data_IF_182185883001
#
_entry.id   IF_182185883001
#
_cell.length_a   1.000
_cell.length_b   1.000
_cell.length_c   1.000
_cell.angle_alpha   90.00
_cell.angle_beta   90.00
_cell.angle_gamma   90.00
#
_symmetry.space_group_name_H-M   'P 1'
#
loop_
_entity.id
_entity.type
_entity.pdbx_description
1 polymer ?
#
# COMPACT_ATOMS: atom_id res chain seq x y z
N UNK A 1 9.08 -4.32 6.04
CA UNK A 1 9.02 -5.33 5.75
C UNK A 1 9.65 -6.73 5.23
N UNK A 2 10.18 -6.02 4.16
CA UNK A 2 11.38 -7.57 3.23
C UNK A 2 12.35 -7.83 4.37
N UNK A 3 13.27 -6.54 4.96
CA UNK A 3 14.21 -6.65 5.63
C UNK A 3 13.84 -7.54 7.22
N UNK A 4 12.78 -6.96 7.92
CA UNK A 4 12.62 -7.44 9.34
C UNK A 4 12.12 -9.12 8.66
N UNK A 5 11.60 -9.65 7.56
CA UNK A 5 11.01 -11.13 7.29
C UNK A 5 12.56 -11.53 6.94
N UNK A 6 13.43 -11.23 6.16
CA UNK A 6 14.85 -11.82 5.75
C UNK A 6 15.56 -11.87 7.11
N UNK A 7 15.66 -11.29 7.87
CA UNK A 7 16.42 -10.77 9.46
C UNK A 7 15.99 -12.50 10.31
N UNK A 8 14.13 -12.16 10.07
CA UNK A 8 13.61 -13.38 11.10
C UNK A 8 14.39 -14.99 10.46
N UNK A 9 14.06 -15.12 9.36
CA UNK A 9 14.45 -16.18 8.29
C UNK A 9 15.59 -16.85 8.80
N UNK A 10 16.27 -16.00 8.13
CA UNK A 10 18.32 -15.88 8.37
C UNK A 10 18.16 -16.49 9.73
N UNK A 11 17.92 -16.11 11.13
CA UNK A 11 17.92 -16.38 12.34
C UNK A 11 17.11 -17.69 12.73
N UNK A 12 15.67 -18.18 12.67
CA UNK A 12 15.47 -19.28 12.17
C UNK A 12 16.52 -20.61 11.92
N UNK A 13 16.95 -20.22 11.10
CA UNK A 13 17.96 -21.30 9.96
C UNK A 13 18.93 -21.56 10.77
N UNK A 14 19.76 -20.82 11.87
CA UNK A 14 20.67 -20.56 12.66
C UNK A 14 21.71 -19.90 12.63
N UNK A 15 21.68 -18.92 11.65
CA UNK A 15 22.39 -17.55 11.54
C UNK A 15 22.48 -16.21 12.35
N UNK A 16 23.53 -16.15 12.86
CA UNK A 16 23.49 -14.66 13.53
C UNK A 16 23.67 -13.35 12.66
N UNK A 17 22.89 -12.89 12.91
CA UNK A 17 21.82 -11.53 11.70
C UNK A 17 22.55 -9.94 12.49
N UNK A 18 22.89 -8.98 11.83
CA UNK A 18 22.60 -7.90 12.28
C UNK A 18 21.75 -7.25 11.31
N UNK A 19 20.74 -6.30 11.80
CA UNK A 19 19.55 -5.52 11.29
C UNK A 19 19.99 -4.57 11.47
N UNK A 20 20.16 -3.59 10.46
CA UNK A 20 20.83 -2.34 10.45
C UNK A 20 19.46 -1.11 9.78
N UNK A 21 18.74 -0.51 10.98
CA UNK A 21 18.32 0.21 10.60
C UNK A 21 18.33 1.68 10.55
N UNK A 22 18.12 2.41 9.65
CA UNK A 22 18.14 4.20 9.77
C UNK A 22 17.71 4.54 10.94
N UNK A 23 16.00 4.45 11.28
CA UNK A 23 15.37 5.00 12.30
C UNK A 23 15.56 4.66 13.93
N UNK A 24 14.85 5.39 14.60
CA UNK A 24 14.94 6.87 14.60
C UNK A 24 15.76 7.63 14.28
N UNK A 25 17.30 7.61 14.46
CA UNK A 25 17.97 8.84 14.09
C UNK A 25 18.44 8.86 12.71
N UNK A 26 17.59 8.58 11.38
CA UNK A 26 17.16 9.13 10.21
C UNK A 26 15.76 8.52 10.10
N UNK A 27 14.50 9.39 9.43
CA UNK A 27 13.79 9.56 9.33
C UNK A 27 13.30 9.81 7.50
N UNK A 28 12.91 9.47 6.50
CA UNK A 28 11.93 9.57 5.54
C UNK A 28 10.83 9.96 6.01
N UNK A 29 10.32 10.90 4.76
CA UNK A 29 8.95 11.71 5.08
C UNK A 29 8.03 11.34 5.01
N UNK A 30 7.97 9.64 4.75
CA UNK A 30 6.52 8.51 5.08
C UNK A 30 6.80 8.22 6.24
N UNK A 31 8.20 7.61 6.85
CA UNK A 31 7.88 7.34 8.23
C UNK A 31 7.31 8.54 9.30
N UNK A 32 6.38 7.43 9.99
CA UNK A 32 6.09 8.51 11.52
C UNK A 32 6.16 7.00 12.84
N UNK A 33 6.96 6.28 12.70
CA UNK A 33 7.19 5.63 13.82
C UNK A 33 8.55 5.19 14.08
N UNK A 34 9.63 5.08 15.11
CA UNK A 34 11.15 4.41 15.02
C UNK A 34 10.28 2.89 14.88
N UNK A 35 9.72 2.40 15.21
CA UNK A 35 9.16 0.40 15.02
C UNK A 35 10.14 0.13 13.52
N UNK A 36 9.99 -0.75 13.39
CA UNK A 36 10.16 -1.64 12.18
C UNK A 36 8.52 -2.58 12.10
N UNK A 37 8.89 -2.89 10.57
CA UNK A 37 7.50 -3.43 10.02
C UNK A 37 6.37 -2.46 10.05
N UNK A 38 6.78 -0.85 10.17
CA UNK A 38 5.71 0.06 9.76
C UNK A 38 5.16 -0.37 8.46
N UNK A 39 3.45 0.04 8.98
CA UNK A 39 2.88 0.34 7.75
C UNK A 39 2.54 2.02 7.25
N UNK A 40 3.32 2.27 5.92
CA UNK A 40 2.96 3.92 5.70
C UNK A 40 2.52 4.67 4.59
N UNK A 41 1.39 3.62 3.86
CA UNK A 41 0.18 4.05 3.52
C UNK A 41 -0.99 3.02 3.70
N UNK A 42 -1.37 2.20 3.41
CA UNK A 42 -2.94 1.31 3.96
C UNK A 42 -2.67 0.34 5.11
N UNK A 43 -3.47 0.29 5.86
CA UNK A 43 -3.52 -0.77 6.78
C UNK A 43 -4.41 -2.30 6.22
N UNK A 44 -4.34 -2.78 5.35
CA UNK A 44 -4.86 -3.54 4.38
C UNK A 44 -3.54 -4.12 3.92
N UNK A 45 -3.57 -5.48 4.42
CA UNK A 45 -2.53 -6.63 3.66
C UNK A 45 -3.45 -7.75 2.70
N UNK A 46 -4.26 -6.56 2.07
CA UNK A 46 -5.58 -7.31 0.96
C UNK A 46 -6.17 -8.63 1.42
N UNK A 47 -6.94 -9.11 0.12
CA UNK A 47 -7.41 -10.07 0.15
C UNK A 47 -6.55 -11.23 1.03
N UNK A 48 -7.43 -12.11 2.05
CA UNK A 48 -6.94 -13.11 3.00
C UNK A 48 -7.86 -14.75 2.32
N UNK A 49 -7.95 -14.51 1.61
CA UNK A 49 -8.93 -15.56 0.74
C UNK A 49 -7.96 -16.45 0.04
N UNK A 50 -7.84 -17.56 -0.03
CA UNK A 50 -6.70 -18.36 -0.55
C UNK A 50 -6.61 -18.49 -1.80
N UNK A 51 -7.76 -18.26 -2.72
CA UNK A 51 -8.38 -18.37 -3.86
C UNK A 51 -7.53 -16.68 -4.52
N UNK A 52 -7.65 -15.73 -3.79
CA UNK A 52 -6.76 -14.50 -4.48
C UNK A 52 -5.76 -14.80 -4.37
N UNK A 53 -4.59 -14.03 -5.31
CA UNK A 53 -3.48 -14.02 -5.29
C UNK A 53 -3.00 -13.54 -4.03
N UNK A 54 -3.00 -12.87 -3.21
CA UNK A 54 -2.68 -12.54 -2.07
C UNK A 54 -3.04 -13.06 -0.99
N UNK A 55 -4.17 -14.05 -0.86
CA UNK A 55 -4.46 -14.70 0.17
C UNK A 55 -4.04 -15.67 -0.21
N UNK A 56 -3.23 -16.67 -1.43
CA UNK A 56 -2.65 -17.46 -1.66
C UNK A 56 -1.07 -17.54 -0.58
N UNK A 57 -0.61 -16.20 -1.11
CA UNK A 57 0.65 -15.78 -0.60
C UNK A 57 1.08 -15.82 0.73
N UNK A 58 -0.44 -15.13 1.59
CA UNK A 58 -0.25 -15.01 2.47
C UNK A 58 -0.25 -16.72 3.40
N UNK A 59 -0.95 -17.82 2.42
CA UNK A 59 -1.11 -19.11 2.95
C UNK A 59 0.46 -19.24 3.04
N UNK A 60 0.98 -18.85 1.86
CA UNK A 60 2.33 -19.75 2.07
C UNK A 60 3.62 -19.27 2.84
N UNK A 61 3.51 -18.16 3.07
CA UNK A 61 4.18 -16.99 4.19
C UNK A 61 3.75 -17.76 5.01
N UNK A 62 2.32 -18.20 5.51
CA UNK A 62 1.85 -18.79 6.99
C UNK A 62 2.93 -19.66 7.10
N UNK A 63 2.74 -21.24 6.44
CA UNK A 63 3.48 -22.56 6.31
C UNK A 63 5.25 -22.35 6.22
N UNK A 64 5.40 -20.62 5.81
CA UNK A 64 6.99 -20.49 5.68
C UNK A 64 7.37 -20.48 6.97
N UNK A 65 6.52 -20.17 8.39
CA UNK A 65 6.76 -19.65 9.42
C UNK A 65 6.90 -18.36 9.53
N UNK A 66 6.30 -17.51 8.59
CA UNK A 66 6.38 -15.53 8.67
C UNK A 66 6.18 -14.59 9.94
N UNK A 67 7.26 -14.18 9.95
CA UNK A 67 7.37 -13.05 11.15
C UNK A 67 6.34 -12.59 11.02
N UNK A 68 5.87 -11.21 9.69
CA UNK A 68 5.31 -10.49 9.22
C UNK A 68 4.22 -11.05 9.78
N UNK A 69 3.47 -12.45 8.53
CA UNK A 69 2.18 -12.98 8.62
C UNK A 69 1.70 -13.07 10.39
N UNK A 70 2.10 -13.69 11.07
CA UNK A 70 2.21 -13.94 12.19
C UNK A 70 1.65 -13.02 13.18
N UNK A 71 2.74 -12.09 13.00
CA UNK A 71 2.16 -10.31 13.45
C UNK A 71 0.82 -9.65 13.35
N UNK A 72 0.61 -9.48 11.79
CA UNK A 72 -0.40 -9.37 11.25
C UNK A 72 -1.38 -10.53 12.23
N UNK A 73 -1.67 -11.91 11.49
CA UNK A 73 -2.62 -12.36 12.18
C UNK A 73 -3.24 -11.84 13.60
N UNK A 74 -2.04 -11.81 14.88
CA UNK A 74 -1.96 -11.45 16.13
C UNK A 74 -3.01 -9.84 15.87
N UNK A 75 -2.61 -9.00 15.72
CA UNK A 75 -3.17 -7.58 15.16
C UNK A 75 -4.14 -7.21 14.30
N UNK A 76 -5.36 -7.91 13.90
CA UNK A 76 -5.79 -8.06 13.06
C UNK A 76 -7.37 -7.26 13.12
N UNK A 77 -7.70 -6.35 12.41
CA UNK A 77 -8.93 -5.51 13.02
C UNK A 77 -10.23 -5.72 11.75
N UNK A 78 -11.27 -5.77 12.14
CA UNK A 78 -12.41 -6.11 10.77
C UNK A 78 -12.50 -5.44 9.52
N UNK A 79 -11.98 -5.97 9.20
CA UNK A 79 -12.28 -5.59 6.81
C UNK A 79 -12.34 -6.60 5.98
N UNK A 80 -13.39 -7.19 6.57
CA UNK A 80 -14.22 -8.17 4.98
C UNK A 80 -13.17 -8.98 5.14
N UNK A 81 -13.34 -9.15 3.70
CA UNK A 81 -12.26 -10.65 2.94
C UNK A 81 -10.58 -10.07 3.58
N UNK A 82 -10.55 -8.96 3.61
CA UNK A 82 -9.13 -8.37 3.82
C UNK A 82 -8.54 -8.47 4.89
N UNK A 83 -6.78 -8.81 4.83
CA UNK A 83 -6.34 -9.31 6.62
C UNK A 83 -5.91 -7.71 6.60
N UNK A 84 -6.54 -7.01 7.68
CA UNK A 84 -6.09 -5.72 8.14
C UNK A 84 -5.56 -5.49 9.15
N UNK A 85 -5.23 -4.94 9.66
CA UNK A 85 -4.28 -4.70 10.95
C UNK A 85 -4.48 -3.26 11.96
N UNK A 86 -4.27 -3.24 12.97
CA UNK A 86 -3.73 -2.19 13.86
C UNK A 86 -2.42 -2.18 13.22
N UNK A 87 -1.91 -1.13 12.97
CA UNK A 87 -0.70 -0.33 12.67
C UNK A 87 0.53 -0.02 13.41
N UNK A 88 0.23 0.24 14.33
CA UNK A 88 1.16 0.48 15.68
C UNK A 88 1.11 -0.60 16.76
N UNK A 89 0.47 -1.76 17.20
CA UNK A 89 0.69 -2.91 17.80
C UNK A 89 1.38 -4.05 16.57
N UNK A 90 0.90 -4.18 15.45
CA UNK A 90 1.74 -4.45 14.32
C UNK A 90 3.14 -4.66 14.16
N UNK A 91 3.49 -3.28 14.24
CA UNK A 91 4.75 -2.71 14.03
C UNK A 91 5.66 -2.92 15.32
N UNK A 92 5.45 -2.92 16.40
CA UNK A 92 5.38 -3.19 17.97
C UNK A 92 5.65 -4.40 18.00
N UNK A 93 4.31 -5.70 17.63
CA UNK A 93 5.08 -7.10 17.85
C UNK A 93 6.14 -7.44 16.78
N UNK A 94 5.99 -6.91 15.93
CA UNK A 94 7.24 -7.47 14.57
C UNK A 94 8.67 -6.81 15.42
N UNK A 95 8.69 -5.59 15.64
CA UNK A 95 9.59 -4.84 16.91
C UNK A 95 10.08 -5.91 17.68
N UNK A 96 9.56 -6.10 19.16
CA UNK A 96 9.99 -6.74 19.75
C UNK A 96 10.08 -8.00 19.56
N UNK A 97 9.79 -8.90 18.63
CA UNK A 97 9.84 -10.26 18.33
C UNK A 97 11.25 -10.38 17.66
N UNK A 98 11.92 -8.96 16.98
CA UNK A 98 13.36 -9.10 16.41
C UNK A 98 13.90 -8.94 17.92
N UNK A 99 13.75 -7.97 18.14
CA UNK A 99 14.94 -7.39 19.38
C UNK A 99 14.85 -8.42 20.44
N UNK A 100 13.94 -9.30 20.29
CA UNK A 100 14.06 -10.67 21.61
C UNK A 100 14.69 -11.79 21.18
N UNK A 101 14.72 -11.65 19.54
CA UNK A 101 15.73 -12.92 18.97
C UNK A 101 17.01 -13.14 19.31
N UNK A 102 17.51 -14.33 19.60
CA UNK A 102 18.97 -14.38 20.48
C UNK A 102 19.68 -14.20 19.64
N UNK A 103 19.50 -14.43 18.24
CA UNK A 103 20.71 -14.86 17.15
C UNK A 103 20.73 -13.39 16.05
N UNK A 104 19.42 -12.46 16.76
CA UNK A 104 19.33 -11.08 16.18
C UNK A 104 20.13 -9.54 16.70
N UNK A 105 20.62 -9.05 16.38
CA UNK A 105 21.09 -7.46 16.87
C UNK A 105 20.33 -6.37 15.71
N UNK A 106 19.64 -5.89 16.75
CA UNK A 106 19.01 -4.50 15.96
C UNK A 106 20.61 -3.59 16.06
N UNK A 107 20.95 -3.08 14.79
CA UNK A 107 22.07 -1.78 15.01
C UNK A 107 20.93 -0.32 14.68
N UNK A 108 20.75 0.52 15.08
CA UNK A 108 19.89 1.73 14.77
C UNK A 108 20.66 2.86 14.15
N UNK A 109 21.39 2.70 13.32
CA UNK A 109 22.02 3.73 12.44
C UNK A 109 21.50 3.87 10.98
N UNK A 110 22.29 4.95 10.59
CA UNK A 110 22.07 5.07 8.92
C UNK A 110 23.61 4.21 8.07
N UNK A 111 22.68 3.88 7.16
CA UNK A 111 24.04 3.47 6.40
C UNK A 111 24.44 4.50 5.45
N UNK A 112 25.61 4.68 4.54
CA UNK A 112 25.71 5.98 3.35
C UNK A 112 26.88 4.65 2.67
N UNK A 113 26.98 3.43 2.75
CA UNK A 113 27.99 2.78 2.31
C UNK A 113 27.48 0.99 1.98
N UNK A 114 27.36 0.47 0.98
CA UNK A 114 27.24 -0.97 1.12
C UNK A 114 28.45 -2.06 1.91
N UNK A 115 27.83 -2.37 2.93
CA UNK A 115 29.02 -3.46 3.85
C UNK A 115 29.42 -4.39 2.70
N UNK A 116 30.79 -5.03 3.21
CA UNK A 116 31.12 -6.20 2.65
C UNK A 116 30.48 -7.31 3.77
N UNK A 117 30.41 -8.50 2.86
CA UNK A 117 30.11 -9.70 3.04
C UNK A 117 28.79 -9.33 2.41
N UNK A 118 28.20 -10.94 3.15
CA UNK A 118 26.92 -11.35 2.74
C UNK A 118 25.79 -10.32 3.32
N UNK A 119 25.61 -9.66 1.90
CA UNK A 119 23.88 -8.37 2.82
C UNK A 119 22.64 -8.47 1.98
N UNK A 120 21.56 -8.31 2.66
CA UNK A 120 20.25 -8.26 1.96
C UNK A 120 19.92 -6.72 2.20
N UNK A 121 19.94 -6.10 0.93
CA UNK A 121 19.66 -4.53 0.93
C UNK A 121 17.68 -4.61 0.66
N UNK A 122 17.56 -4.22 2.08
CA UNK A 122 15.86 -3.93 2.17
C UNK A 122 15.78 -2.43 2.16
N UNK A 123 16.32 -1.72 1.71
CA UNK A 123 15.93 -0.28 2.59
C UNK A 123 14.56 0.71 1.63
N UNK A 124 13.78 -0.43 0.75
CA UNK A 124 12.95 0.28 0.37
C UNK A 124 12.64 1.55 -0.77
N UNK A 125 11.48 1.70 -1.41
CA UNK A 125 11.15 2.65 -2.20
C UNK A 125 12.18 4.31 -2.04
N UNK A 126 12.69 4.42 -0.75
CA UNK A 126 12.83 5.90 -0.34
C UNK A 126 14.12 6.10 0.08
N UNK A 127 14.82 5.02 -0.80
CA UNK A 127 16.84 4.91 -0.91
C UNK A 127 17.30 6.54 -1.24
N UNK A 128 17.55 6.86 -0.31
CA UNK A 128 18.34 8.43 -0.87
C UNK A 128 19.77 9.14 0.00
N UNK A 129 20.41 9.77 -0.81
CA UNK A 129 21.46 10.34 -0.54
C UNK A 129 22.68 9.06 -0.77
N UNK A 130 23.64 9.15 0.46
CA UNK A 130 25.26 8.52 -0.29
C UNK A 130 24.72 6.98 -0.48
N UNK A 131 24.04 6.40 -0.01
CA UNK A 131 23.58 4.69 0.34
C UNK A 131 22.97 4.94 -1.57
N UNK A 132 21.83 5.42 -1.59
CA UNK A 132 21.24 5.58 -3.08
C UNK A 132 22.17 6.15 -4.29
N UNK A 133 23.25 6.76 -4.14
CA UNK A 133 24.09 6.74 -5.10
C UNK A 133 24.92 5.80 -5.11
N UNK A 134 25.45 5.08 -4.35
CA UNK A 134 26.35 4.09 -4.08
C UNK A 134 25.83 2.68 -5.14
N UNK A 135 24.48 2.55 -4.83
CA UNK A 135 23.13 1.59 -5.32
C UNK A 135 23.28 1.95 -7.05
N UNK A 136 23.18 2.87 -7.48
CA UNK A 136 23.12 3.29 -8.50
C UNK A 136 23.90 3.25 -9.03
N UNK A 137 25.61 3.58 -8.72
CA UNK A 137 26.89 3.58 -9.52
C UNK A 137 26.95 1.93 -9.48
N UNK A 138 26.38 1.10 -8.35
CA UNK A 138 26.81 -0.66 -8.68
C UNK A 138 25.64 -1.29 -9.94
N UNK A 139 24.78 -0.68 -9.91
CA UNK A 139 23.31 -0.91 -10.75
C UNK A 139 23.53 -0.21 -12.40
N UNK A 140 24.77 0.65 -12.39
CA UNK A 140 25.11 1.14 -14.26
C UNK A 140 23.96 2.20 -14.60
N UNK A 141 23.60 3.35 -13.37
CA UNK A 141 22.66 4.59 -14.33
C UNK A 141 21.38 4.64 -13.76
N UNK A 142 21.19 6.06 -14.33
CA UNK A 142 19.53 6.37 -14.10
C UNK A 142 18.24 6.19 -14.55
N UNK A 143 18.24 4.61 -14.90
CA UNK A 143 16.53 4.57 -14.86
C UNK A 143 16.18 3.49 -14.03
N UNK A 144 16.00 4.32 -12.76
CA UNK A 144 15.58 2.91 -11.56
C UNK A 144 14.45 3.80 -10.60
N UNK A 145 13.62 4.40 -11.68
CA UNK A 145 12.12 4.94 -10.33
C UNK A 145 10.53 4.80 -11.34
N UNK A 146 9.86 4.42 -10.47
CA UNK A 146 8.41 4.39 -10.50
C UNK A 146 7.47 5.48 -9.94
N UNK A 147 6.47 5.70 -9.97
CA UNK A 147 5.87 6.80 -9.00
C UNK A 147 4.63 5.94 -8.38
N UNK A 148 4.44 5.94 -7.28
CA UNK A 148 3.26 5.61 -6.03
C UNK A 148 2.60 6.81 -5.76
N UNK A 149 1.48 6.78 -5.76
CA UNK A 149 0.32 7.91 -5.57
C UNK A 149 -0.27 7.52 -4.23
N UNK A 150 -0.36 8.21 -3.54
CA UNK A 150 -1.17 8.16 -2.41
C UNK A 150 -2.54 8.96 -2.34
N UNK A 151 -3.81 7.90 -1.46
CA UNK A 151 -4.94 8.75 -1.52
C UNK A 151 -5.36 9.50 -0.10
N UNK A 152 -6.64 10.42 -0.46
CA UNK A 152 -6.70 11.57 0.69
C UNK A 152 -7.32 10.96 2.09
N UNK A 153 -7.36 11.51 3.25
CA UNK A 153 -7.62 10.75 4.67
C UNK A 153 -8.76 11.68 4.98
N UNK A 154 -9.83 11.76 5.36
CA UNK A 154 -11.00 12.80 5.59
C UNK A 154 -11.03 12.19 7.52
N UNK A 155 -11.56 13.31 8.19
CA UNK A 155 -12.18 13.43 9.18
C UNK A 155 -13.24 12.71 9.25
N UNK A 156 -13.46 11.47 10.30
CA UNK A 156 -15.03 10.81 10.40
C UNK A 156 -16.10 11.78 10.76
N UNK A 157 -16.25 12.92 11.61
CA UNK A 157 -16.47 13.97 11.89
C UNK A 157 -17.33 14.64 10.62
N UNK A 158 -16.70 15.07 9.73
CA UNK A 158 -16.55 15.76 8.55
C UNK A 158 -17.73 15.16 7.72
N UNK A 159 -17.73 14.03 7.66
CA UNK A 159 -18.40 13.23 6.74
C UNK A 159 -19.90 13.72 6.95
N UNK A 160 -20.97 14.50 5.71
CA UNK A 160 -22.29 14.70 5.70
C UNK A 160 -23.60 13.18 5.94
N UNK A 161 -23.64 12.70 6.47
CA UNK A 161 -24.50 11.51 6.49
C UNK A 161 -25.38 11.80 6.28
N UNK A 162 -26.39 13.04 5.71
CA UNK A 162 -27.46 12.87 5.03
C UNK A 162 -27.00 12.67 3.71
N UNK A 163 -25.88 12.82 2.71
CA UNK A 163 -25.35 12.24 1.14
C UNK A 163 -24.52 10.92 1.29
N UNK A 164 -24.41 10.03 2.76
CA UNK A 164 -23.62 8.96 2.85
C UNK A 164 -24.45 8.03 3.42
N UNK A 165 -24.18 6.38 3.03
CA UNK A 165 -24.91 5.53 3.74
C UNK A 165 -23.53 4.32 3.83
N UNK A 166 -23.57 3.49 5.20
CA UNK A 166 -22.77 2.22 5.16
C UNK A 166 -23.21 0.88 4.41
N UNK A 167 -22.23 0.50 3.93
CA UNK A 167 -22.47 -0.86 3.07
C UNK A 167 -21.68 -1.47 2.46
N UNK A 168 -21.92 -2.59 2.50
CA UNK A 168 -20.84 -3.90 1.85
C UNK A 168 -21.42 -4.03 -0.01
N UNK A 169 -20.43 -4.32 -0.72
CA UNK A 169 -21.32 -4.51 -1.86
C UNK A 169 -21.99 -6.33 -1.85
N UNK A 170 -23.03 -5.66 -2.59
CA UNK A 170 -24.16 -7.10 -2.44
C UNK A 170 -24.61 -7.07 -1.35
N UNK A 171 -24.91 -6.43 -0.70
CA UNK A 171 -25.84 -6.55 0.64
C UNK A 171 -25.12 -7.46 1.71
N UNK A 172 -24.06 -8.25 1.70
CA UNK A 172 -23.12 -9.39 2.24
C UNK A 172 -22.53 -8.91 3.91
N UNK A 173 -24.00 -8.72 4.53
CA UNK A 173 -24.15 -9.11 5.67
C UNK A 173 -24.07 -10.64 5.64
N UNK A 174 -23.72 -10.92 7.25
CA UNK A 174 -22.66 -12.20 7.32
C UNK A 174 -22.81 -13.21 7.40
N UNK A 175 -24.29 -13.74 6.32
CA UNK A 175 -25.09 -15.12 6.20
C UNK A 175 -25.22 -15.57 5.00
N UNK A 176 -24.74 -15.07 3.94
CA UNK A 176 -25.44 -15.59 2.58
C UNK A 176 -24.94 -16.83 2.41
N UNK A 177 -25.59 -17.89 1.79
CA UNK A 177 -24.99 -19.21 1.49
C UNK A 177 -24.48 -19.36 -0.21
N UNK A 178 -24.59 -18.39 -1.33
CA UNK A 178 -23.86 -18.37 -2.67
C UNK A 178 -22.82 -17.65 -2.54
N UNK A 179 -21.81 -18.33 -2.72
CA UNK A 179 -20.56 -17.89 -2.72
C UNK A 179 -19.60 -17.81 -4.24
N UNK A 180 -20.65 -18.03 -5.46
CA UNK A 180 -19.90 -18.75 -6.00
C UNK A 180 -20.03 -18.26 -7.92
N UNK A 181 -19.77 -16.69 -7.79
CA UNK A 181 -19.88 -16.37 -9.52
C UNK A 181 -18.80 -15.66 -9.85
N UNK A 182 -17.99 -15.80 -11.02
CA UNK A 182 -16.77 -15.82 -11.56
C UNK A 182 -16.19 -14.41 -11.63
N UNK A 183 -17.31 -13.34 -11.62
CA UNK A 183 -17.22 -11.88 -11.51
C UNK A 183 -16.62 -11.01 -10.50
N UNK A 184 -17.09 -11.86 -9.08
CA UNK A 184 -16.63 -11.38 -8.07
C UNK A 184 -15.89 -11.25 -7.67
N UNK A 185 -14.69 -12.14 -8.19
CA UNK A 185 -12.53 -12.23 -8.04
C UNK A 185 -11.54 -11.28 -8.03
N UNK A 186 -12.67 -10.36 -9.56
CA UNK A 186 -11.52 -9.46 -9.99
C UNK A 186 -11.46 -7.82 -8.99
N UNK A 187 -12.81 -7.97 -8.11
CA UNK A 187 -12.95 -6.59 -7.62
C UNK A 187 -12.50 -6.65 -5.86
N UNK A 188 -12.14 -7.72 -5.23
CA UNK A 188 -12.14 -7.77 -4.24
C UNK A 188 -13.07 -7.78 -3.20
N UNK A 189 -13.93 -9.08 -3.45
CA UNK A 189 -15.21 -8.90 -2.82
C UNK A 189 -15.19 -8.75 -1.24
N UNK A 190 -16.14 -7.92 -0.62
CA UNK A 190 -15.83 -7.65 0.69
C UNK A 190 -17.15 -8.85 1.14
N UNK A 191 -17.61 -9.31 2.45
CA UNK A 191 -17.99 -10.18 3.28
C UNK A 191 -18.66 -9.42 4.77
N UNK A 192 -18.16 -8.16 5.07
CA UNK A 192 -18.23 -8.06 6.02
C UNK A 192 -19.45 -6.82 6.39
N UNK A 193 -20.60 -6.94 7.94
CA UNK A 193 -21.41 -5.68 7.95
C UNK A 193 -21.08 -4.44 7.28
N UNK A 194 -21.00 -3.67 6.76
CA UNK A 194 -20.94 -2.07 6.39
C UNK A 194 -19.58 -1.83 6.66
N UNK A 195 -18.66 -2.09 5.75
CA UNK A 195 -17.06 -1.88 6.45
C UNK A 195 -17.05 -0.48 5.98
N UNK A 196 -17.46 0.12 5.07
CA UNK A 196 -17.59 1.70 3.69
C UNK A 196 -18.70 1.87 3.80
N UNK A 197 -17.71 3.49 3.72
CA UNK A 197 -19.12 4.70 3.64
C UNK A 197 -19.25 4.83 2.32
N UNK A 198 -20.53 4.71 1.90
CA UNK A 198 -20.30 5.11 0.89
C UNK A 198 -21.36 6.44 0.08
N UNK A 199 -20.23 7.04 -0.62
CA UNK A 199 -21.13 8.70 -1.06
C UNK A 199 -20.97 8.52 -2.32
N UNK A 200 -22.85 8.34 -2.66
CA UNK A 200 -23.03 8.09 -4.00
C UNK A 200 -23.15 9.24 -5.05
N UNK A 201 -23.30 9.46 -5.68
CA UNK A 201 -22.96 10.48 -7.07
C UNK A 201 -23.89 10.03 -7.96
N UNK A 202 -24.96 11.69 -8.37
CA UNK A 202 -25.62 11.37 -9.45
C UNK A 202 -25.35 11.36 -10.49
N UNK A 203 -25.61 11.36 -12.17
CA UNK A 203 -24.88 11.88 -13.45
C UNK A 203 -24.29 12.43 -13.73
N UNK A 204 -25.12 14.12 -13.46
CA UNK A 204 -24.16 15.08 -13.38
C UNK A 204 -23.42 15.55 -12.47
N UNK A 205 -23.66 15.04 -11.17
CA UNK A 205 -22.49 15.17 -10.22
C UNK A 205 -21.01 14.73 -10.86
N UNK A 206 -21.18 13.23 -11.05
CA UNK A 206 -20.19 12.57 -11.99
C UNK A 206 -19.46 13.18 -12.70
N UNK A 207 -19.92 13.59 -13.94
CA UNK A 207 -19.59 14.54 -15.16
C UNK A 207 -19.16 15.88 -15.04
N UNK A 208 -19.60 16.41 -13.61
CA UNK A 208 -18.99 17.75 -13.16
C UNK A 208 -17.61 17.62 -12.48
N UNK A 209 -17.30 15.91 -11.86
CA UNK A 209 -16.53 16.04 -11.07
C UNK A 209 -15.29 15.39 -12.24
N UNK A 210 -15.63 14.68 -13.17
CA UNK A 210 -14.65 14.06 -13.89
C UNK A 210 -14.06 15.22 -14.73
N UNK A 211 -14.52 16.38 -15.13
CA UNK A 211 -14.33 17.16 -15.63
C UNK A 211 -13.51 17.96 -14.87
N UNK A 212 -13.89 18.28 -13.52
CA UNK A 212 -13.08 18.62 -12.37
C UNK A 212 -11.41 18.75 -12.14
N UNK A 213 -11.73 17.00 -12.45
CA UNK A 213 -10.39 16.11 -11.99
C UNK A 213 -9.58 16.64 -13.60
N UNK A 214 -9.95 16.49 -14.54
CA UNK A 214 -9.56 16.49 -15.45
C UNK A 214 -8.84 17.71 -15.79
N UNK A 215 -9.52 18.67 -15.44
CA UNK A 215 -9.67 20.07 -15.72
C UNK A 215 -8.07 20.43 -14.24
N UNK A 216 -8.10 20.13 -13.31
CA UNK A 216 -7.33 20.39 -11.96
C UNK A 216 -5.93 20.04 -12.00
N UNK A 217 -5.30 21.52 -11.72
CA UNK A 217 -4.07 21.24 -11.67
C UNK A 217 -3.38 20.59 -10.43
N UNK A 218 -2.27 20.04 -11.73
CA UNK A 218 -1.33 18.86 -11.12
C UNK A 218 -0.13 19.49 -10.64
N UNK A 219 0.18 18.65 -9.19
CA UNK A 219 1.89 18.60 -9.43
C UNK A 219 2.37 17.98 -10.41
N UNK A 220 3.77 18.74 -10.98
CA UNK A 220 4.35 18.07 -11.97
C UNK A 220 5.85 17.30 -11.67
N UNK A 221 6.30 16.35 -12.40
CA UNK A 221 7.43 15.54 -11.76
C UNK A 221 8.33 16.77 -12.57
N UNK A 222 9.75 16.43 -12.13
CA UNK A 222 10.95 17.43 -12.63
C UNK A 222 11.26 16.99 -14.19
N UNK A 223 11.18 18.09 -14.97
CA UNK A 223 11.27 18.73 -16.11
C UNK A 223 11.80 17.51 -17.03
N UNK A 224 12.56 16.55 -16.62
CA UNK A 224 13.72 15.22 -17.05
C UNK A 224 13.06 13.89 -17.35
N UNK A 225 11.65 13.87 -16.51
CA UNK A 225 10.96 12.44 -16.69
C UNK A 225 9.78 12.09 -17.17
N UNK A 226 9.48 11.48 -17.78
CA UNK A 226 8.24 10.70 -18.57
C UNK A 226 7.87 10.01 -17.42
N UNK A 227 6.86 10.54 -16.86
CA UNK A 227 5.88 9.65 -15.91
C UNK A 227 5.35 8.35 -16.02
N UNK A 228 5.80 7.13 -15.46
CA UNK A 228 5.98 6.14 -15.54
C UNK A 228 4.47 5.36 -14.40
N UNK A 229 3.56 5.45 -14.40
CA UNK A 229 2.68 5.21 -13.19
C UNK A 229 2.76 3.60 -12.96
N UNK A 230 2.27 3.04 -12.23
CA UNK A 230 1.96 1.51 -11.96
C UNK A 230 0.43 1.63 -11.99
N UNK A 231 0.22 0.48 -13.02
CA UNK A 231 -1.51 0.28 -13.60
C UNK A 231 -2.05 0.16 -12.30
N UNK A 232 -1.52 -0.55 -11.05
CA UNK A 232 -2.57 -0.91 -9.92
C UNK A 232 -2.89 0.37 -8.81
N UNK A 233 -2.03 1.31 -9.04
CA UNK A 233 -1.87 2.60 -8.40
C UNK A 233 -1.91 3.69 -8.92
N UNK A 234 -2.21 3.73 -9.95
CA UNK A 234 -2.93 5.18 -10.78
C UNK A 234 -3.09 6.01 -10.39
N UNK A 235 -3.16 7.40 -10.36
CA UNK A 235 -3.88 8.84 -10.25
C UNK A 235 -4.77 8.78 -10.79
N UNK A 236 -6.10 8.97 -9.86
CA UNK A 236 -7.11 9.47 -10.51
C UNK A 236 -7.34 10.19 -11.81
N UNK A 237 -6.57 11.51 -11.97
CA UNK A 237 -6.69 12.28 -13.27
C UNK A 237 -5.62 11.58 -14.44
N UNK A 238 -4.97 10.67 -13.78
CA UNK A 238 -4.50 9.70 -15.65
C UNK A 238 -5.62 8.98 -15.32
N UNK A 239 -6.43 8.19 -14.86
CA UNK A 239 -7.50 7.45 -14.86
C UNK A 239 -8.94 8.30 -15.59
N UNK A 240 -8.95 9.48 -15.89
CA UNK A 240 -9.97 9.96 -16.16
C UNK A 240 -9.71 10.97 -17.61
N UNK A 241 -8.64 10.89 -17.74
CA UNK A 241 -8.03 11.61 -19.27
C UNK A 241 -7.88 10.08 -20.15
N UNK A 242 -8.02 8.64 -19.23
CA UNK A 242 -8.28 7.39 -20.60
C UNK A 242 -9.61 7.61 -20.95
N UNK A 243 -10.62 8.27 -20.37
CA UNK A 243 -11.91 8.71 -20.53
C UNK A 243 -12.81 8.54 -19.72
N UNK A 244 -13.95 9.20 -20.04
CA UNK A 244 -15.26 10.18 -19.15
C UNK A 244 -15.79 8.81 -18.19
N UNK A 245 -15.76 7.54 -18.62
CA UNK A 245 -16.14 6.26 -17.98
C UNK A 245 -15.28 5.29 -17.02
N UNK A 246 -13.97 5.28 -17.24
CA UNK A 246 -12.80 5.33 -16.51
C UNK A 246 -12.74 4.94 -15.39
N UNK A 247 -13.59 5.67 -14.13
CA UNK A 247 -13.31 5.60 -13.17
C UNK A 247 -14.93 5.02 -12.77
N UNK A 248 -15.43 5.26 -13.62
CA UNK A 248 -16.84 4.18 -13.01
C UNK A 248 -16.63 2.60 -13.34
N UNK A 249 -15.84 2.20 -14.28
CA UNK A 249 -15.16 0.88 -14.01
C UNK A 249 -14.70 0.81 -13.04
N UNK A 250 -13.51 2.22 -12.64
CA UNK A 250 -12.58 1.40 -12.06
C UNK A 250 -13.14 1.95 -10.15
N UNK A 251 -12.34 2.89 -9.37
CA UNK A 251 -12.40 3.41 -8.39
C UNK A 251 -13.83 4.03 -7.64
N UNK A 252 -14.55 4.26 -8.49
CA UNK A 252 -16.10 4.88 -8.66
C UNK A 252 -17.70 3.70 -9.31
N UNK A 253 -17.14 2.46 -9.10
CA UNK A 253 -17.59 1.61 -9.24
C UNK A 253 -18.84 1.15 -8.41
N UNK A 254 -20.50 1.89 -9.22
CA UNK A 254 -21.55 1.49 -7.86
C UNK A 254 -21.98 0.12 -8.24
N UNK A 255 -21.37 -0.81 -8.60
CA UNK A 255 -21.48 -2.69 -8.59
C UNK A 255 -22.16 -2.82 -6.96
N UNK A 256 -22.99 -3.83 -7.21
CA UNK A 256 -23.40 -4.23 -5.72
C UNK A 256 -23.98 -3.42 -4.61
N UNK A 257 -24.05 -1.75 -4.53
CA UNK A 257 -24.75 -0.98 -3.74
C UNK A 257 -26.07 -0.58 -4.45
N UNK A 258 -26.49 -0.53 -3.57
CA UNK A 258 -28.03 0.48 -3.49
C UNK A 258 -28.33 1.20 -2.48
N UNK A 259 -28.65 2.37 -2.82
CA UNK A 259 -28.55 3.55 -2.64
C UNK A 259 -30.14 3.68 -1.31
N UNK A 260 -29.89 3.71 -0.44
CA UNK A 260 -31.11 3.33 0.85
C UNK A 260 -32.05 4.42 0.55
N UNK A 261 -31.96 6.16 0.39
CA UNK A 261 -32.81 6.95 0.62
C UNK A 261 -33.27 7.42 -1.19
N UNK A 262 -32.72 6.26 -2.20
CA UNK A 262 -33.31 6.54 -3.52
C UNK A 262 -33.74 4.89 -3.82
N UNK A 263 -33.71 3.84 -3.23
CA UNK A 263 -33.90 2.30 -3.62
C UNK A 263 -33.03 2.07 -4.71
N UNK A 264 -32.08 3.22 -5.35
CA UNK A 264 -31.61 2.41 -6.86
C UNK A 264 -30.32 2.45 -6.38
N UNK A 265 -29.23 1.43 -7.76
CA UNK A 265 -28.15 1.73 -7.89
C UNK A 265 -27.37 3.16 -7.93
N UNK A 266 -26.66 4.11 -7.19
CA UNK A 266 -26.36 4.92 -7.91
C UNK A 266 -25.36 5.05 -9.38
N UNK A 267 -25.17 6.34 -9.59
CA UNK A 267 -24.53 6.22 -11.26
C UNK A 267 -23.23 5.99 -10.94
N UNK A 268 -22.18 6.96 -9.71
CA UNK A 268 -21.20 6.14 -9.03
C UNK A 268 -21.33 6.50 -7.91
N UNK A 269 -19.75 6.01 -7.05
CA UNK A 269 -19.62 6.02 -5.52
C UNK A 269 -18.35 6.44 -5.39
N UNK A 270 -18.02 7.60 -4.30
CA UNK A 270 -16.84 7.49 -3.58
C UNK A 270 -16.92 6.20 -2.50
N UNK A 271 -16.25 5.27 -2.14
CA UNK A 271 -16.25 4.28 -1.12
C UNK A 271 -15.06 4.74 0.01
N UNK A 272 -15.16 4.98 1.09
CA UNK A 272 -14.10 5.46 2.10
C UNK A 272 -13.95 4.52 3.41
N UNK A 273 -13.41 3.74 3.90
CA UNK A 273 -12.48 2.69 4.67
C UNK A 273 -12.18 3.63 5.94
N UNK A 274 -12.34 3.09 6.87
CA UNK A 274 -11.74 3.19 8.56
C UNK A 274 -10.46 3.16 8.32
N UNK A 275 -9.51 3.86 8.26
CA UNK A 275 -8.09 3.92 8.97
C UNK A 275 -7.66 3.69 10.34
N UNK A 276 -8.58 3.89 11.19
CA UNK A 276 -8.37 3.52 12.62
C UNK A 276 -9.42 2.88 13.01
N UNK A 277 -9.30 1.72 14.40
CA UNK A 277 -10.27 0.70 15.06
C UNK A 277 -11.58 2.05 15.89
N UNK A 278 -10.82 3.08 16.05
CA UNK A 278 -12.03 4.52 17.01
C UNK A 278 -12.89 4.92 15.68
N UNK A 279 -12.36 4.42 14.63
CA UNK A 279 -13.69 5.29 13.43
C UNK A 279 -13.79 6.64 13.16
N UNK A 280 -12.20 7.48 13.48
CA UNK A 280 -12.38 8.54 13.53
C UNK A 280 -11.58 9.47 12.49
N UNK A 281 -11.21 8.00 11.58
CA UNK A 281 -10.78 8.98 10.16
C UNK A 281 -10.83 7.79 9.03
N UNK A 282 -11.09 8.28 7.66
CA UNK A 282 -11.22 7.43 6.71
C UNK A 282 -10.51 7.55 5.73
N UNK A 283 -10.32 6.93 4.78
CA UNK A 283 -9.64 6.54 3.50
C UNK A 283 -10.28 6.70 2.18
N UNK A 284 -9.85 7.60 1.21
CA UNK A 284 -11.16 7.55 -0.08
C UNK A 284 -10.16 6.56 -0.73
N UNK A 285 -10.87 5.29 -1.08
CA UNK A 285 -10.62 4.00 -1.27
C UNK A 285 -10.13 4.57 -3.21
N UNK A 286 -8.62 4.26 -3.39
CA UNK A 286 -8.55 4.36 -5.05
C UNK A 286 -8.08 5.66 -5.69
N UNK A 287 -8.45 6.49 -4.53
CA UNK A 287 -8.55 7.70 -5.16
C UNK A 287 -7.19 8.41 -5.04
N UNK A 288 -5.94 7.32 -4.95
CA UNK A 288 -4.50 8.15 -5.19
C UNK A 288 -4.87 9.49 -6.14
N UNK A 289 -3.54 10.33 -6.03
CA UNK A 289 -3.75 11.53 -6.75
C UNK A 289 -2.35 12.19 -6.80
N UNK A 290 -1.95 13.35 -7.53
CA UNK A 290 -1.21 14.15 -7.78
C UNK A 290 -1.78 15.50 -8.02
N UNK A 291 -3.11 15.62 -8.06
CA UNK A 291 -3.92 17.04 -7.71
C UNK A 291 -2.82 17.57 -6.27
N UNK A 292 -2.71 18.97 -7.15
CA UNK A 292 -2.14 19.97 -6.39
C UNK A 292 -3.29 20.08 -4.74
N UNK A 293 -2.59 20.21 -3.69
CA UNK A 293 -3.45 20.16 -2.82
C UNK A 293 -4.84 21.06 -2.08
N UNK A 294 -5.10 22.55 -3.12
CA UNK A 294 -6.13 23.49 -2.98
C UNK A 294 -6.97 22.76 -4.35
N UNK A 295 -6.50 22.22 -4.94
CA UNK A 295 -7.19 21.26 -6.28
C UNK A 295 -8.17 20.07 -5.51
N UNK A 296 -7.60 18.83 -4.70
CA UNK A 296 -8.10 18.03 -4.33
C UNK A 296 -8.78 18.44 -3.09
N UNK A 297 -8.98 20.06 -2.40
CA UNK A 297 -9.90 19.99 -1.31
C UNK A 297 -10.89 20.28 -2.56
N UNK A 298 -11.02 21.36 -2.96
CA UNK A 298 -11.94 21.99 -4.21
C UNK A 298 -12.33 20.78 -4.72
N UNK A 299 -12.04 20.01 -5.38
CA UNK A 299 -12.06 18.95 -6.26
C UNK A 299 -13.11 17.37 -5.39
N UNK A 300 -12.79 17.20 -4.78
CA UNK A 300 -12.96 16.64 -3.33
C UNK A 300 -14.30 16.36 -2.73
N UNK A 301 -14.93 18.18 -2.10
CA UNK A 301 -15.68 18.61 -1.30
C UNK A 301 -17.01 18.61 -2.94
N UNK A 302 -17.01 18.48 -4.03
CA UNK A 302 -17.57 18.05 -5.01
C UNK A 302 -18.15 16.71 -4.91
N UNK A 303 -17.97 15.94 -4.24
CA UNK A 303 -18.95 14.50 -3.56
C UNK A 303 -19.68 14.92 -2.85
N UNK A 304 -21.42 15.24 -2.75
CA UNK A 304 -21.89 15.34 -1.77
C UNK A 304 -21.99 15.55 -0.50
N UNK A 305 -21.26 14.12 -0.29
CA UNK A 305 -21.16 13.54 0.73
C UNK A 305 -19.36 14.27 2.06
N UNK A 306 -18.75 14.76 1.26
CA UNK A 306 -17.47 15.52 1.63
C UNK A 306 -17.66 17.12 1.20
N UNK A 307 -18.97 17.50 0.79
CA UNK A 307 -18.92 19.04 0.91
C UNK A 307 -18.15 19.89 2.01
N UNK A 308 -17.90 19.30 3.33
CA UNK A 308 -17.71 20.04 4.19
C UNK A 308 -16.13 19.22 4.94
N UNK A 309 -15.82 18.51 4.01
CA UNK A 309 -14.47 17.28 4.51
C UNK A 309 -13.40 18.20 4.91
N UNK A 310 -13.32 17.93 6.38
CA UNK A 310 -11.54 18.02 6.85
C UNK A 310 -10.69 16.81 6.44
N UNK A 311 -9.90 17.21 5.52
CA UNK A 311 -8.54 16.29 5.52
C UNK A 311 -7.50 16.49 6.19
N UNK A 312 -7.22 15.48 6.86
CA UNK A 312 -6.14 14.97 8.09
C UNK A 312 -5.21 14.02 7.39
N UNK A 313 -5.19 14.22 6.08
CA UNK A 313 -3.95 14.46 4.94
C UNK A 313 -4.18 14.12 3.53
N UNK A 314 -3.83 15.43 2.80
CA UNK A 314 -3.79 15.08 1.30
C UNK A 314 -3.21 13.85 0.64
N UNK A 315 -4.03 13.18 -0.26
CA UNK A 315 -2.90 12.56 -1.22
C UNK A 315 -2.04 13.09 -1.95
N UNK A 316 -1.24 12.57 -2.83
CA UNK A 316 0.44 12.52 -3.01
C UNK A 316 1.20 11.62 -3.93
N UNK A 317 2.35 11.85 -4.51
CA UNK A 317 2.86 11.09 -5.49
C UNK A 317 4.25 11.12 -4.91
N UNK A 318 4.63 10.47 -4.75
CA UNK A 318 6.33 9.54 -4.18
C UNK A 318 6.90 9.14 -5.56
N UNK A 319 8.04 9.53 -5.92
CA UNK A 319 9.13 8.88 -6.74
C UNK A 319 9.81 7.92 -5.82
N UNK A 320 9.45 6.47 -6.40
CA UNK A 320 10.17 5.38 -5.85
C UNK A 320 10.74 4.78 -6.43
N UNK A 321 12.29 4.20 -5.85
CA UNK A 321 13.48 4.08 -6.27
C UNK A 321 13.18 2.33 -6.40
N UNK A 322 13.59 1.84 -7.57
CA UNK A 322 13.00 0.36 -7.80
C UNK A 322 14.55 -0.23 -8.69
N UNK A 323 14.66 -1.35 -8.58
CA UNK A 323 15.88 -1.94 -9.27
C UNK A 323 15.24 -2.63 -10.21
N UNK A 324 15.68 -2.69 -12.09
CA UNK A 324 15.38 -2.88 -13.27
C UNK A 324 16.12 -4.35 -12.68
N UNK A 325 15.73 -5.29 -11.84
CA UNK A 325 15.28 -6.32 -11.61
C UNK A 325 16.41 -7.65 -12.57
N UNK A 326 15.47 -7.83 -13.42
CA UNK A 326 16.14 -8.75 -14.81
C UNK A 326 17.27 -8.09 -15.71
N UNK A 327 17.35 -7.06 -15.48
CA UNK A 327 18.44 -6.48 -16.47
C UNK A 327 19.52 -6.30 -15.20
N UNK A 328 19.75 -6.17 -14.46
CA UNK A 328 20.66 -5.63 -13.09
C UNK A 328 21.00 -6.77 -12.16
N UNK A 329 20.37 -7.63 -11.35
CA UNK A 329 20.40 -8.59 -10.61
C UNK A 329 20.53 -9.93 -11.18
N UNK A 330 21.19 -10.77 -10.45
CA UNK A 330 21.45 -12.26 -10.61
C UNK A 330 19.49 -12.53 -10.38
N UNK A 331 19.80 -14.40 -10.98
CA UNK A 331 18.68 -15.05 -10.28
C UNK A 331 18.37 -15.36 -9.07
N UNK A 332 19.68 -15.05 -8.15
CA UNK A 332 19.38 -14.39 -6.87
C UNK A 332 19.10 -13.88 -6.14
N UNK A 333 18.55 -12.68 -6.79
CA UNK A 333 18.61 -11.22 -6.83
C UNK A 333 20.00 -10.20 -6.19
N UNK A 334 21.31 -11.34 -6.79
CA UNK A 334 22.38 -10.49 -6.25
C UNK A 334 23.02 -9.63 -6.89
N UNK A 335 23.91 -8.74 -6.65
CA UNK A 335 24.55 -7.57 -7.80
C UNK A 335 25.40 -8.60 -8.52
N UNK A 336 25.44 -8.47 -10.19
CA UNK A 336 26.78 -9.04 -10.61
C UNK A 336 27.57 -8.40 -10.76
N UNK A 337 28.37 -7.19 -9.70
CA UNK A 337 29.26 -6.83 -9.86
C UNK A 337 29.68 -7.31 -7.91
N UNK A 338 28.91 -7.52 -7.45
CA UNK A 338 29.16 -8.32 -5.91
C UNK A 338 27.93 -9.23 -5.58
N UNK A 339 28.50 -10.68 -6.16
CA UNK A 339 27.36 -11.29 -5.42
C UNK A 339 27.02 -12.06 -4.40
N UNK A 340 27.82 -12.01 -3.63
CA UNK A 340 27.44 -11.55 -1.87
C UNK A 340 26.67 -10.59 -1.24
N UNK A 341 25.84 -9.44 -1.94
CA UNK A 341 24.99 -8.73 -2.25
C UNK A 341 24.05 -8.59 -2.68
N UNK A 342 22.98 -9.14 -1.90
CA UNK A 342 21.14 -9.25 -2.40
C UNK A 342 20.08 -7.83 -2.35
N UNK A 343 19.42 -7.98 -3.07
CA UNK A 343 18.55 -6.77 -2.79
C UNK A 343 16.89 -7.83 -2.55
N UNK A 344 16.14 -6.94 -1.76
CA UNK A 344 14.68 -7.71 -1.28
C UNK A 344 13.43 -6.60 -1.31
N UNK A 345 12.67 -7.20 -1.47
CA UNK A 345 11.38 -5.88 -1.36
C UNK A 345 10.93 -5.04 -2.43
N UNK A 346 10.69 -3.74 -2.55
CA UNK A 346 10.18 -3.05 -3.24
C UNK A 346 11.39 -2.81 -4.15
N UNK A 347 12.70 -2.66 -3.53
CA UNK A 347 13.52 -2.52 -4.74
C UNK A 347 14.00 -3.35 -5.88
N UNK A 348 13.33 -4.62 -5.57
CA UNK A 348 13.53 -5.44 -6.97
C UNK A 348 11.78 -5.10 -7.43
N UNK A 349 11.45 -4.38 -7.61
CA UNK A 349 10.56 -4.18 -8.63
C UNK A 349 9.15 -5.16 -8.02
N UNK A 350 9.16 -6.07 -7.26
CA UNK A 350 7.56 -6.40 -6.45
C UNK A 350 7.09 -5.26 -5.49
N UNK A 351 5.16 -5.05 -6.07
CA UNK A 351 4.56 -4.21 -5.07
C UNK A 351 3.82 -4.78 -4.12
N UNK A 352 3.80 -4.30 -2.97
CA UNK A 352 3.09 -4.43 -1.60
C UNK A 352 3.65 -5.17 -0.58
N UNK A 353 3.05 -4.70 0.86
CA UNK A 353 3.65 -5.11 1.56
C UNK A 353 3.57 -6.65 2.31
N UNK A 354 3.16 -7.95 1.40
CA UNK A 354 2.90 -8.99 0.90
C UNK A 354 3.92 -9.76 0.38
N UNK A 355 4.47 -8.69 -0.81
CA UNK A 355 5.04 -9.50 -2.32
C UNK A 355 6.67 -9.29 -1.23
N UNK A 356 6.75 -7.85 -0.29
CA UNK A 356 8.22 -7.07 0.01
C UNK A 356 8.36 -8.33 1.17
N UNK A 357 7.56 -8.87 1.85
CA UNK A 357 7.56 -9.93 2.89
C UNK A 357 8.02 -10.96 2.13
N UNK A 358 7.76 -11.59 1.44
CA UNK A 358 8.02 -12.95 0.72
C UNK A 358 9.17 -12.57 0.00
N UNK A 359 9.76 -11.76 -0.55
CA UNK A 359 10.97 -11.16 -1.22
C UNK A 359 12.17 -11.32 -0.26
N UNK A 360 11.38 -10.79 0.94
CA UNK A 360 12.33 -10.78 2.07
C UNK A 360 12.43 -12.40 2.39
N UNK A 361 11.89 -13.10 2.75
CA UNK A 361 11.53 -14.65 3.08
C UNK A 361 12.70 -15.00 1.99
N UNK A 362 12.42 -15.49 0.22
CA UNK A 362 12.69 -16.13 -0.17
C UNK A 362 14.40 -15.07 -0.51
N UNK A 363 14.51 -14.18 -0.78
CA UNK A 363 15.57 -13.97 -0.80
C UNK A 363 17.17 -14.26 0.45
N UNK A 364 16.48 -13.99 1.92
CA UNK A 364 16.51 -14.96 2.78
C UNK A 364 17.53 -16.44 3.05
N UNK A 365 16.46 -16.92 2.21
CA UNK A 365 16.93 -18.23 1.87
C UNK A 365 17.85 -18.76 0.82
N UNK A 366 17.96 -17.78 -0.27
CA UNK A 366 18.88 -17.96 -1.38
C UNK A 366 20.31 -17.41 -0.93
N UNK A 367 20.34 -16.56 0.37
CA UNK A 367 21.69 -16.07 0.80
C UNK A 367 22.17 -17.15 2.12
N UNK A 368 21.47 -17.53 2.28
CA UNK A 368 21.87 -19.36 3.32
C UNK A 368 22.31 -19.96 2.42
#
# INVERSE_FOLDING_TARGET
>A
MAGSEAAWQLAQIGLRVALIEMKPSAMSPAHQSPLLGELVCSNSLRSDDPIAPAGLLKHELRRCGSLVIACADQHKVPAGQALAVERFGFARAITQRLALHPRIRIERRRLDELPDGPVIVCTGPLTEGALGEVIRAELGGDRMYFYDAIAPIVAADSIDWDFAFRASRWGRDTDSPDRDSSEDRAAGGDTGVGDYVNCPLNKAEYEDFVEAVNGGRKVLPHDFEEPKYFESCMPIEVMAERGAQTLRFGPMKPIGLKDPRTGFRPWAVVQLRPENKYLTAYNLVGFQTRLAYPEQQRIFAMVPALHKAEFLRFGSIHRNTYIDAPARLGARFELTSKPEIRFAGLLTGVEGYIESCAMGLVVGWMLA
#
